data_IF_987961540787
#
_entry.id   IF_987961540787
#
_cell.length_a   1.000
_cell.length_b   1.000
_cell.length_c   1.000
_cell.angle_alpha   90.00
_cell.angle_beta   90.00
_cell.angle_gamma   90.00
#
_symmetry.space_group_name_H-M   'P 1'
#
loop_
_entity.id
_entity.type
_entity.pdbx_description
1 polymer ?
#
# COMPACT_ATOMS: atom_id res chain seq x y z
N UNK A 1 -14.16 15.80 -7.81
CA UNK A 1 -13.75 16.98 -8.73
C UNK A 1 -12.96 15.69 -9.91
N UNK A 2 -13.58 16.13 -11.16
CA UNK A 2 -13.06 15.40 -12.46
C UNK A 2 -11.61 16.05 -13.43
N UNK A 3 -10.79 14.68 -13.38
CA UNK A 3 -9.48 15.20 -13.65
C UNK A 3 -9.73 15.85 -15.38
N UNK A 4 -8.69 16.49 -15.48
CA UNK A 4 -8.41 17.07 -16.54
C UNK A 4 -7.78 16.46 -17.53
N UNK A 5 -7.46 15.00 -17.32
CA UNK A 5 -6.75 14.29 -18.39
C UNK A 5 -7.23 13.00 -17.45
N UNK A 6 -6.84 12.09 -18.71
CA UNK A 6 -7.55 10.19 -18.67
C UNK A 6 -6.18 9.90 -17.81
N UNK A 7 -6.22 8.99 -16.84
CA UNK A 7 -5.92 7.80 -15.78
C UNK A 7 -5.95 6.29 -15.79
N UNK A 8 -5.22 5.73 -16.20
CA UNK A 8 -5.17 4.24 -16.53
C UNK A 8 -4.74 3.75 -15.42
N UNK A 9 -5.21 3.11 -14.51
CA UNK A 9 -4.15 2.34 -13.46
C UNK A 9 -3.78 0.68 -12.99
N UNK A 10 -2.84 0.95 -13.32
CA UNK A 10 -2.03 -0.87 -13.49
C UNK A 10 -1.79 -1.43 -12.28
N UNK A 11 -2.56 -2.45 -12.04
CA UNK A 11 -2.85 -2.64 -10.27
C UNK A 11 -2.64 -3.92 -10.41
N UNK A 12 -2.61 -4.43 -8.70
CA UNK A 12 -3.32 -6.25 -8.71
C UNK A 12 -3.59 -5.86 -7.53
N UNK A 13 -4.37 -6.76 -7.08
CA UNK A 13 -5.30 -6.60 -5.91
C UNK A 13 -4.00 -7.40 -4.48
N UNK A 14 -3.13 -7.98 -4.79
CA UNK A 14 -2.16 -8.42 -4.03
C UNK A 14 -1.24 -7.62 -3.28
N UNK A 15 -1.07 -6.46 -4.28
CA UNK A 15 0.22 -5.65 -4.21
C UNK A 15 -0.08 -4.34 -3.29
N UNK A 16 0.36 -4.60 -1.68
CA UNK A 16 0.45 -3.16 -0.89
C UNK A 16 0.82 -1.91 -1.74
N UNK A 17 2.04 -2.03 -2.59
CA UNK A 17 2.08 -0.84 -3.23
C UNK A 17 0.72 0.06 -3.82
N UNK A 18 0.40 -1.19 -4.98
CA UNK A 18 -0.76 -0.48 -5.43
C UNK A 18 -1.97 -0.49 -4.50
N UNK A 19 -2.18 -0.68 -3.69
CA UNK A 19 -3.38 -0.33 -2.81
C UNK A 19 -2.94 1.14 -2.21
N UNK A 20 -1.57 1.45 -1.61
CA UNK A 20 -1.31 3.04 -1.82
C UNK A 20 -2.07 4.09 -2.45
N UNK A 21 -1.79 3.83 -4.03
CA UNK A 21 -2.13 4.47 -4.98
C UNK A 21 -3.91 4.36 -5.19
N UNK A 22 -4.29 2.96 -5.07
CA UNK A 22 -5.99 2.94 -5.02
C UNK A 22 -6.53 3.98 -3.51
N UNK A 23 -5.99 3.97 -2.84
CA UNK A 23 -6.48 4.66 -1.43
C UNK A 23 -6.55 5.95 -2.16
N UNK A 24 -5.50 6.52 -2.57
CA UNK A 24 -5.43 8.28 -2.94
C UNK A 24 -6.32 8.30 -3.86
N UNK A 25 -6.59 7.68 -5.34
CA UNK A 25 -7.62 8.07 -5.51
C UNK A 25 -8.70 7.65 -5.90
N UNK A 26 -9.28 6.68 -4.96
CA UNK A 26 -10.34 7.07 -4.10
C UNK A 26 -10.67 8.48 -3.09
N UNK A 27 -9.99 8.15 -2.50
CA UNK A 27 -9.93 9.55 -1.82
C UNK A 27 -9.59 10.89 -2.23
N UNK A 28 -9.32 10.70 -3.64
CA UNK A 28 -9.60 12.14 -4.57
C UNK A 28 -10.74 12.32 -5.35
N UNK A 29 -11.50 10.80 -5.02
CA UNK A 29 -12.80 10.79 -5.97
C UNK A 29 -12.24 11.05 -7.32
N UNK A 30 -10.98 10.45 -7.94
CA UNK A 30 -10.55 10.55 -8.90
C UNK A 30 -11.50 9.82 -10.77
N UNK A 31 -11.44 10.14 -11.50
CA UNK A 31 -12.32 9.14 -12.52
C UNK A 31 -10.82 8.82 -13.18
N UNK A 32 -10.90 7.06 -13.12
CA UNK A 32 -9.64 6.34 -13.31
C UNK A 32 -10.67 5.69 -14.37
N UNK A 33 -9.46 4.36 -14.63
CA UNK A 33 -9.51 3.20 -15.78
C UNK A 33 -8.69 1.88 -14.94
N UNK A 34 -8.98 1.41 -14.02
CA UNK A 34 -8.20 0.26 -13.51
C UNK A 34 -7.98 -0.53 -14.68
N UNK A 35 -7.00 -1.35 -14.13
CA UNK A 35 -6.27 -2.87 -15.33
C UNK A 35 -5.43 -3.50 -14.42
N UNK A 36 -6.17 -4.82 -13.46
CA UNK A 36 -5.43 -6.13 -13.38
C UNK A 36 -4.98 -6.86 -14.33
N UNK A 37 -3.32 -6.73 -13.76
CA UNK A 37 -2.32 -7.27 -14.51
C UNK A 37 -2.44 -8.56 -13.72
N UNK A 38 -2.08 -9.63 -14.43
CA UNK A 38 -1.29 -10.98 -13.58
C UNK A 38 0.08 -10.77 -13.44
N UNK A 39 0.33 -10.67 -11.94
CA UNK A 39 1.79 -10.53 -11.35
C UNK A 39 2.45 -11.67 -11.89
N UNK A 40 1.79 -13.00 -12.27
CA UNK A 40 2.66 -14.06 -12.51
C UNK A 40 2.86 -14.62 -13.92
N UNK A 41 2.12 -13.79 -14.65
CA UNK A 41 2.37 -13.68 -16.05
C UNK A 41 2.14 -12.31 -16.53
N UNK A 42 2.38 -11.38 -16.52
CA UNK A 42 2.26 -9.96 -16.91
C UNK A 42 2.20 -9.82 -19.05
N UNK A 43 1.85 -9.54 -19.64
CA UNK A 43 1.72 -9.08 -20.67
C UNK A 43 3.22 -8.65 -21.45
N UNK A 44 3.70 -9.07 -22.59
CA UNK A 44 5.18 -8.28 -22.78
C UNK A 44 5.14 -6.83 -23.48
N UNK A 45 3.93 -6.17 -23.38
CA UNK A 45 4.09 -4.93 -23.52
C UNK A 45 4.03 -4.00 -22.19
N UNK A 46 3.50 -4.39 -20.97
CA UNK A 46 3.52 -3.87 -20.02
C UNK A 46 5.04 -3.35 -19.38
N UNK A 47 5.95 -4.04 -19.37
CA UNK A 47 6.94 -3.84 -19.48
C UNK A 47 7.68 -2.74 -20.21
N UNK A 48 7.23 -3.06 -21.67
CA UNK A 48 8.05 -2.17 -22.84
C UNK A 48 7.36 -1.05 -23.03
N UNK A 49 5.62 -0.54 -22.84
CA UNK A 49 4.76 0.71 -22.83
C UNK A 49 4.77 1.24 -21.72
N UNK A 50 4.83 0.65 -20.68
CA UNK A 50 4.29 1.45 -19.30
C UNK A 50 5.18 0.95 -18.53
N UNK A 51 6.04 0.51 -17.94
CA UNK A 51 6.84 0.70 -16.76
C UNK A 51 8.13 -0.53 -16.95
N UNK A 52 9.35 0.04 -17.68
CA UNK A 52 10.36 -0.93 -17.81
C UNK A 52 10.91 -2.03 -16.63
N UNK A 53 10.62 -1.18 -15.27
CA UNK A 53 11.04 -2.58 -14.08
C UNK A 53 9.62 -3.84 -14.29
N UNK A 54 8.82 -3.11 -15.09
CA UNK A 54 7.81 -4.73 -14.85
C UNK A 54 7.19 -4.60 -13.71
N UNK A 55 6.78 -3.58 -12.74
CA UNK A 55 6.42 -3.48 -11.85
C UNK A 55 5.09 -2.84 -11.27
N UNK A 56 4.26 -3.54 -10.38
CA UNK A 56 3.08 -2.57 -10.04
C UNK A 56 2.85 -1.48 -8.83
N UNK A 57 2.63 -0.63 -8.50
CA UNK A 57 1.59 0.09 -9.67
C UNK A 57 2.43 0.58 -10.76
N UNK A 58 1.31 1.01 -12.12
CA UNK A 58 2.05 2.49 -12.41
C UNK A 58 0.55 3.13 -12.77
N UNK A 59 1.05 4.60 -13.56
CA UNK A 59 -0.29 5.06 -13.97
C UNK A 59 0.13 5.85 -15.75
N UNK A 60 -0.61 5.68 -16.49
CA UNK A 60 -0.82 6.31 -17.42
C UNK A 60 -1.98 7.63 -17.34
N UNK A 61 -1.12 8.77 -17.68
CA UNK A 61 -1.71 10.28 -17.58
C UNK A 61 -1.83 10.79 -18.87
N UNK A 62 -2.52 11.12 -18.93
CA UNK A 62 -3.24 12.25 -20.49
C UNK A 62 -3.36 11.44 -21.78
N UNK A 63 -3.12 12.11 -22.67
CA UNK A 63 -3.30 11.12 -24.18
C UNK A 63 -4.82 11.01 -24.52
N UNK A 64 -5.17 10.36 -25.86
CA UNK A 64 -6.29 10.14 -26.15
C UNK A 64 -6.54 8.79 -25.41
N UNK A 65 -8.14 9.02 -25.04
CA UNK A 65 -8.75 7.57 -24.03
C UNK A 65 -8.67 6.77 -25.03
N UNK A 66 -7.72 5.47 -24.51
CA UNK A 66 -7.33 4.15 -25.26
C UNK A 66 -7.90 3.37 -24.48
N UNK A 67 -7.91 1.73 -24.94
CA UNK A 67 -7.84 0.81 -24.25
C UNK A 67 -6.35 0.59 -23.07
N UNK A 68 -6.54 -0.07 -21.66
CA UNK A 68 -5.69 0.18 -21.10
C UNK A 68 -4.38 -0.99 -21.70
N UNK A 69 -5.01 -1.73 -22.63
CA UNK A 69 -4.11 -2.73 -22.63
C UNK A 69 -3.43 -2.79 -24.55
N UNK A 70 -3.67 -1.73 -24.19
CA UNK A 70 -2.98 -0.55 -25.57
C UNK A 70 -2.92 1.13 -25.43
N UNK A 71 -1.86 0.79 -24.68
CA UNK A 71 -1.64 1.85 -23.67
C UNK A 71 -1.09 2.93 -24.93
N UNK A 72 -1.60 4.38 -25.01
CA UNK A 72 -0.99 5.46 -26.08
C UNK A 72 0.64 5.77 -25.92
N UNK A 73 1.32 6.08 -26.70
CA UNK A 73 2.81 6.59 -26.38
C UNK A 73 2.78 8.10 -25.96
N UNK A 74 1.71 8.91 -26.33
CA UNK A 74 1.28 10.12 -25.96
C UNK A 74 0.79 10.21 -24.58
N UNK A 75 0.54 9.00 -23.82
CA UNK A 75 0.01 9.59 -22.64
C UNK A 75 1.41 9.65 -21.62
N UNK A 76 1.56 10.31 -20.78
CA UNK A 76 2.79 10.29 -19.90
C UNK A 76 2.69 8.75 -18.68
N UNK A 77 3.82 8.05 -18.54
CA UNK A 77 4.03 7.14 -17.77
C UNK A 77 4.99 6.77 -16.45
N UNK A 78 3.84 6.81 -15.44
CA UNK A 78 4.37 7.28 -13.96
C UNK A 78 4.84 5.76 -12.99
N UNK A 79 6.08 5.52 -12.68
CA UNK A 79 5.67 4.03 -11.36
C UNK A 79 6.50 4.75 -10.61
N UNK A 80 6.37 3.75 -9.39
CA UNK A 80 6.78 4.12 -8.11
C UNK A 80 6.04 4.67 -7.10
N UNK A 81 5.32 3.82 -5.96
CA UNK A 81 4.14 4.27 -5.61
C UNK A 81 4.24 5.26 -4.58
N UNK A 82 5.17 5.83 -4.44
CA UNK A 82 5.20 6.80 -3.28
C UNK A 82 5.70 8.30 -4.25
N UNK A 83 5.94 8.33 -5.28
CA UNK A 83 6.39 9.08 -6.29
C UNK A 83 4.81 9.14 -7.03
N UNK A 84 4.01 7.98 -7.14
CA UNK A 84 2.44 8.40 -7.54
C UNK A 84 1.70 9.13 -6.56
N UNK A 85 1.61 9.08 -5.42
CA UNK A 85 1.23 9.54 -4.54
C UNK A 85 1.44 10.86 -4.02
N UNK A 86 2.25 11.56 -4.59
CA UNK A 86 3.17 12.59 -4.53
C UNK A 86 2.58 13.42 -5.32
N UNK A 87 2.43 13.04 -7.04
CA UNK A 87 2.03 13.14 -8.13
C UNK A 87 0.17 13.41 -8.25
N UNK A 88 -0.32 12.53 -6.98
CA UNK A 88 -2.04 12.80 -7.01
C UNK A 88 -2.07 13.86 -5.94
N UNK A 89 -1.24 14.08 -4.60
CA UNK A 89 -1.68 15.01 -4.03
C UNK A 89 -1.26 16.24 -4.53
N UNK A 90 -0.60 16.49 -5.55
CA UNK A 90 -0.13 17.90 -6.47
C UNK A 90 -1.36 17.97 -7.56
N UNK A 91 -1.93 16.90 -8.31
CA UNK A 91 -2.83 16.71 -9.23
C UNK A 91 -4.28 17.12 -8.51
N UNK A 92 -4.47 16.82 -6.98
CA UNK A 92 -5.71 16.81 -6.49
C UNK A 92 -5.81 17.28 -4.87
N UNK A 93 -5.34 18.52 -5.28
CA UNK A 93 -4.95 19.33 -3.29
C UNK A 93 -5.95 19.65 -2.38
N UNK A 94 -7.12 19.71 -2.82
CA UNK A 94 -8.37 19.74 -2.09
C UNK A 94 -8.68 18.56 -1.92
N UNK A 95 -7.86 17.32 -2.27
CA UNK A 95 -8.35 15.73 -1.13
C UNK A 95 -8.10 15.72 -0.39
N UNK A 96 -6.79 16.25 0.40
CA UNK A 96 -6.48 16.08 1.37
C UNK A 96 -5.17 14.64 1.52
N UNK A 97 -4.47 15.14 0.34
CA UNK A 97 -3.48 13.34 0.70
C UNK A 97 -2.40 14.12 0.84
N UNK A 98 -1.73 15.12 1.18
CA UNK A 98 -0.66 15.86 1.69
C UNK A 98 -1.27 17.30 2.57
N UNK A 99 -0.56 17.61 3.65
CA UNK A 99 -1.38 18.44 4.58
C UNK A 99 -0.64 19.86 3.64
N UNK A 100 -1.21 20.72 4.31
CA UNK A 100 -0.85 22.36 3.50
C UNK A 100 -0.05 23.10 4.31
N UNK A 101 -0.02 22.81 5.56
CA UNK A 101 1.62 22.93 6.62
C UNK A 101 2.70 22.26 6.03
N UNK A 102 3.75 22.71 5.68
CA UNK A 102 5.04 22.29 5.51
C UNK A 102 5.47 21.73 6.32
N UNK A 103 5.80 21.67 7.49
CA UNK A 103 6.17 20.98 8.76
C UNK A 103 5.49 19.38 8.53
N UNK A 104 3.98 19.33 8.27
CA UNK A 104 3.39 18.41 8.61
C UNK A 104 3.45 17.54 7.00
N UNK A 105 3.95 17.78 6.16
CA UNK A 105 4.19 17.77 4.82
C UNK A 105 5.45 16.77 4.74
N UNK A 106 6.69 17.88 5.49
CA UNK A 106 8.09 16.67 6.28
C UNK A 106 7.91 15.83 6.93
N UNK A 107 6.94 15.46 8.06
CA UNK A 107 6.26 14.40 8.62
C UNK A 107 5.65 13.38 8.14
N UNK A 108 4.85 13.76 6.93
CA UNK A 108 4.21 13.07 6.35
C UNK A 108 5.33 11.93 5.19
N UNK A 109 6.28 12.53 4.80
CA UNK A 109 6.77 11.58 3.92
C UNK A 109 8.22 11.64 4.95
N UNK A 110 8.26 11.53 5.98
CA UNK A 110 9.63 11.12 6.89
C UNK A 110 8.70 9.97 7.70
N UNK A 111 7.57 9.69 7.82
CA UNK A 111 6.93 8.50 8.16
C UNK A 111 7.19 7.42 7.16
N UNK A 112 6.35 7.89 5.84
CA UNK A 112 6.15 7.25 4.46
C UNK A 112 7.93 6.72 4.49
N UNK A 113 9.12 7.07 4.59
CA UNK A 113 10.60 6.86 4.25
C UNK A 113 10.51 5.62 4.92
N UNK A 114 10.20 5.75 6.51
CA UNK A 114 10.34 5.19 7.49
C UNK A 114 9.41 3.25 7.55
N UNK A 115 8.24 3.75 6.88
CA UNK A 115 7.56 2.90 5.89
C UNK A 115 8.67 1.69 5.43
N UNK A 116 8.77 2.48 4.19
CA UNK A 116 9.83 1.67 3.53
C UNK A 116 10.85 1.20 3.40
N UNK A 117 12.03 1.90 4.27
CA UNK A 117 13.17 1.79 5.01
C UNK A 117 12.88 0.86 6.50
N UNK A 118 11.77 0.61 6.84
CA UNK A 118 11.85 -0.23 7.90
C UNK A 118 10.49 -1.32 8.16
N UNK A 119 9.56 -0.61 7.98
CA UNK A 119 8.07 -1.47 7.91
C UNK A 119 8.24 -2.52 7.04
N UNK A 120 8.55 -1.87 5.84
CA UNK A 120 8.55 -3.25 4.18
C UNK A 120 9.81 -3.95 4.46
N UNK A 121 10.63 -3.73 4.57
CA UNK A 121 12.09 -4.43 5.13
C UNK A 121 11.77 -5.45 6.24
N UNK A 122 11.31 -5.23 7.30
CA UNK A 122 11.13 -6.07 8.04
C UNK A 122 9.99 -7.07 7.45
N UNK A 123 8.74 -6.81 6.53
CA UNK A 123 7.92 -7.72 6.58
C UNK A 123 8.41 -8.48 5.39
N UNK A 124 9.40 -7.95 4.41
CA UNK A 124 10.08 -9.10 3.33
C UNK A 124 10.62 -10.23 4.34
N UNK A 125 11.72 -9.32 5.19
CA UNK A 125 12.94 -10.40 5.50
C UNK A 125 11.68 -11.53 6.24
N UNK A 126 10.90 -11.34 7.09
CA UNK A 126 9.90 -11.75 7.47
C UNK A 126 9.24 -12.94 6.38
N UNK A 127 8.60 -12.75 6.13
CA UNK A 127 6.52 -13.08 5.07
C UNK A 127 7.53 -14.09 3.91
N UNK A 128 8.59 -13.02 3.53
CA UNK A 128 8.54 -13.37 1.87
C UNK A 128 9.82 -14.39 1.80
N UNK A 129 11.23 -13.89 2.93
CA UNK A 129 12.31 -14.74 2.83
C UNK A 129 12.37 -15.77 4.13
N UNK A 130 11.19 -15.12 4.92
CA UNK A 130 11.47 -16.93 6.31
C UNK A 130 12.71 -16.57 6.98
N UNK A 131 13.27 -15.69 7.15
CA UNK A 131 13.96 -14.87 8.07
C UNK A 131 14.19 -14.65 9.83
N UNK A 132 14.47 -13.96 10.80
CA UNK A 132 13.76 -13.84 11.88
C UNK A 132 13.04 -12.88 11.92
N UNK A 133 11.80 -12.67 12.74
CA UNK A 133 11.10 -12.09 13.08
C UNK A 133 11.03 -10.72 13.89
N UNK A 134 12.24 -10.54 14.09
CA UNK A 134 13.04 -9.19 15.02
C UNK A 134 12.80 -7.72 14.01
N UNK A 135 13.50 -7.81 13.20
CA UNK A 135 13.31 -6.85 12.18
C UNK A 135 12.18 -6.35 12.11
N UNK A 136 10.96 -7.28 11.63
CA UNK A 136 9.22 -7.02 11.56
C UNK A 136 8.68 -6.24 13.04
N UNK A 137 9.06 -6.59 14.14
CA UNK A 137 9.00 -6.14 15.46
C UNK A 137 9.04 -5.03 15.39
N UNK A 138 10.78 -4.71 15.22
CA UNK A 138 11.45 -3.56 15.59
C UNK A 138 10.89 -2.51 14.44
N UNK A 139 10.55 -2.59 13.00
CA UNK A 139 10.30 -1.87 11.99
C UNK A 139 8.63 -1.72 12.56
N UNK A 140 7.98 -2.17 13.04
CA UNK A 140 6.60 -1.37 13.42
C UNK A 140 6.42 -1.37 14.89
N UNK A 141 7.45 -1.49 16.06
CA UNK A 141 7.91 -0.70 16.93
C UNK A 141 8.21 1.00 16.70
N UNK A 142 9.15 1.08 15.95
CA UNK A 142 9.85 2.32 15.43
C UNK A 142 8.24 3.17 14.47
N UNK A 143 7.64 2.47 14.00
CA UNK A 143 6.24 3.06 13.40
C UNK A 143 5.19 3.29 14.01
N UNK A 144 5.21 2.84 15.18
CA UNK A 144 4.31 3.19 16.37
C UNK A 144 4.58 4.26 17.23
N UNK A 145 5.91 4.56 17.00
CA UNK A 145 6.62 5.30 18.29
C UNK A 145 6.24 6.82 17.26
N UNK A 146 6.34 6.75 16.02
CA UNK A 146 5.70 7.68 15.34
C UNK A 146 4.60 7.98 15.44
N UNK A 147 3.13 7.00 15.64
CA UNK A 147 2.18 7.38 15.64
C UNK A 147 2.04 8.55 17.08
N UNK A 148 0.90 9.58 16.93
CA UNK A 148 0.15 10.59 17.71
C UNK A 148 -0.53 9.25 18.81
N UNK A 149 0.30 9.77 20.36
CA UNK A 149 -0.64 8.89 21.55
C UNK A 149 -1.93 8.76 21.30
N UNK A 150 -2.18 9.86 20.96
CA UNK A 150 -3.93 10.81 21.36
C UNK A 150 -4.55 10.09 20.42
N UNK A 151 -4.06 9.03 19.43
CA UNK A 151 -5.23 8.90 18.42
C UNK A 151 -4.90 9.22 17.48
N UNK A 152 -6.11 8.52 16.48
CA UNK A 152 -5.96 9.64 14.84
C UNK A 152 -5.32 9.02 13.70
N UNK A 153 -4.85 9.45 12.42
CA UNK A 153 -3.88 8.63 11.64
C UNK A 153 -2.61 9.29 11.90
N UNK A 154 -1.72 9.15 11.11
CA UNK A 154 -0.50 8.83 11.15
C UNK A 154 0.28 10.52 11.56
N UNK A 155 -0.44 11.32 11.18
CA UNK A 155 -0.54 12.87 11.66
C UNK A 155 -1.38 13.07 12.63
N UNK A 156 -1.59 12.66 13.42
CA UNK A 156 -3.00 12.61 14.28
C UNK A 156 -4.40 13.60 13.89
N UNK A 157 -4.91 13.70 12.80
CA UNK A 157 -5.85 14.05 12.43
C UNK A 157 -6.79 12.87 12.05
N UNK A 158 -8.22 13.15 11.40
CA UNK A 158 -9.40 12.61 11.21
C UNK A 158 -9.04 12.12 9.24
N UNK A 159 -8.53 12.70 8.47
CA UNK A 159 -7.68 12.53 7.19
C UNK A 159 -6.73 11.38 6.92
N UNK A 160 -6.88 10.67 6.13
CA UNK A 160 -5.93 9.76 5.78
C UNK A 160 -4.85 10.71 4.90
N UNK A 161 -3.98 10.84 4.73
CA UNK A 161 -2.27 11.41 4.01
C UNK A 161 -1.45 9.69 3.90
N UNK A 162 -0.49 10.96 2.81
CA UNK A 162 0.22 9.65 1.92
C UNK A 162 0.94 8.77 2.96
N UNK A 163 0.98 9.32 4.55
CA UNK A 163 1.84 8.34 5.08
C UNK A 163 1.04 7.65 5.73
N UNK A 164 -0.09 7.56 5.89
CA UNK A 164 -1.23 6.26 5.87
C UNK A 164 -1.40 5.45 4.82
N UNK A 165 -1.91 5.83 3.87
CA UNK A 165 -1.34 5.30 2.67
C UNK A 165 -0.20 4.72 2.64
N UNK A 166 0.56 5.04 2.73
CA UNK A 166 1.90 3.89 2.57
C UNK A 166 1.72 2.92 3.30
N UNK A 167 1.29 2.78 4.36
CA UNK A 167 1.75 2.23 6.04
C UNK A 167 0.58 1.46 5.89
N UNK A 168 -0.69 1.40 5.88
CA UNK A 168 -1.65 0.50 6.43
C UNK A 168 -2.15 -0.38 5.62
N UNK A 169 -1.85 -0.35 3.87
CA UNK A 169 -1.69 -1.62 3.22
C UNK A 169 -0.76 -2.66 3.73
N UNK A 170 0.66 -2.43 4.19
CA UNK A 170 1.64 -3.21 4.91
C UNK A 170 0.53 -3.91 5.98
N UNK A 171 0.52 -3.08 7.34
CA UNK A 171 0.09 -3.71 8.24
C UNK A 171 -1.21 -4.76 8.40
N UNK A 172 -2.15 -3.76 7.13
CA UNK A 172 -3.36 -4.97 7.23
C UNK A 172 -3.08 -6.58 6.89
N UNK A 173 -2.11 -6.41 5.83
CA UNK A 173 -1.28 -7.68 4.91
C UNK A 173 -1.20 -9.04 5.93
N UNK A 174 0.04 -7.60 6.69
CA UNK A 174 1.07 -8.67 7.84
C UNK A 174 0.21 -9.24 9.29
N UNK A 175 -1.14 -8.43 8.93
CA UNK A 175 -2.09 -9.53 10.27
C UNK A 175 -2.78 -10.08 9.76
N UNK A 176 -3.31 -10.05 8.36
CA UNK A 176 -3.91 -11.07 7.62
C UNK A 176 -3.34 -12.09 7.86
N UNK A 177 -1.63 -12.34 7.26
CA UNK A 177 -0.95 -13.10 6.84
C UNK A 177 -0.30 -14.25 8.05
N UNK A 178 -0.10 -13.18 9.36
CA UNK A 178 0.32 -13.86 10.44
C UNK A 178 -1.02 -14.44 11.10
N UNK A 179 -2.06 -13.98 11.22
CA UNK A 179 -3.42 -14.61 11.91
C UNK A 179 -3.49 -15.71 11.10
N UNK A 180 -3.21 -16.00 10.26
CA UNK A 180 -3.09 -17.43 9.46
C UNK A 180 -2.09 -18.30 8.68
N UNK A 181 -0.79 -18.32 9.96
CA UNK A 181 0.64 -18.72 9.79
C UNK A 181 0.78 -18.63 8.12
N UNK A 182 0.83 -17.81 7.38
CA UNK A 182 1.03 -17.95 5.79
C UNK A 182 2.27 -17.01 5.87
N UNK A 183 3.29 -17.86 5.40
CA UNK A 183 4.38 -16.91 4.57
C UNK A 183 5.97 -18.00 4.47
N UNK A 184 6.72 -17.21 4.32
CA UNK A 184 7.99 -18.50 3.94
C UNK A 184 9.13 -18.60 6.04
N UNK A 185 8.23 -18.33 6.38
CA UNK A 185 8.88 -18.91 8.51
C UNK A 185 8.39 -19.85 8.58
N UNK A 186 9.00 -20.86 9.07
CA UNK A 186 8.92 -22.00 9.89
C UNK A 186 6.85 -22.20 10.51
N UNK A 187 6.81 -22.99 10.28
CA UNK A 187 5.40 -23.13 10.81
C UNK A 187 5.06 -22.58 12.41
N UNK A 188 3.86 -22.04 12.96
CA UNK A 188 3.85 -21.09 14.20
C UNK A 188 4.48 -20.10 14.52
N UNK A 189 5.41 -19.66 13.95
CA UNK A 189 6.18 -18.55 13.94
C UNK A 189 5.21 -17.49 13.37
N UNK A 190 4.63 -17.04 12.50
CA UNK A 190 3.45 -16.30 12.17
C UNK A 190 2.94 -16.26 13.21
N UNK A 191 1.90 -17.07 13.55
CA UNK A 191 1.29 -17.03 14.91
C UNK A 191 2.44 -16.53 16.17
N UNK A 192 3.27 -16.87 16.45
CA UNK A 192 4.09 -16.22 17.65
C UNK A 192 4.21 -14.61 17.48
N UNK A 193 4.35 -14.26 16.36
CA UNK A 193 4.87 -12.51 15.37
C UNK A 193 3.47 -11.94 15.76
N UNK A 194 2.08 -13.20 15.52
CA UNK A 194 0.96 -11.75 15.43
C UNK A 194 0.54 -11.80 17.14
N UNK A 195 0.80 -12.74 17.93
CA UNK A 195 0.53 -12.74 19.20
C UNK A 195 1.60 -11.50 20.14
N UNK A 196 2.78 -11.19 19.47
CA UNK A 196 3.49 -9.75 19.67
C UNK A 196 2.34 -9.16 19.43
N UNK A 197 2.59 -8.51 18.17
CA UNK A 197 1.47 -7.73 17.31
C UNK A 197 0.64 -7.11 18.35
N UNK A 198 -0.18 -8.20 18.29
CA UNK A 198 -1.66 -8.55 19.11
C UNK A 198 -1.84 -8.27 20.75
N UNK A 199 -0.08 -8.20 21.25
CA UNK A 199 0.03 -7.33 22.81
C UNK A 199 -0.16 -6.20 22.79
N UNK A 200 -0.63 -5.86 24.38
CA UNK A 200 -1.26 -4.36 24.76
C UNK A 200 0.45 -3.57 24.66
N UNK A 201 1.48 -4.00 24.25
CA UNK A 201 3.04 -3.28 23.99
C UNK A 201 2.38 -2.76 22.27
N UNK A 202 1.52 -3.35 21.65
CA UNK A 202 1.27 -2.42 20.19
C UNK A 202 -0.24 -2.10 19.91
N UNK A 203 -0.99 -1.66 21.16
CA UNK A 203 -2.33 -1.32 21.25
C UNK A 203 -2.20 -0.26 20.66
N UNK A 204 -1.44 0.90 19.97
CA UNK A 204 -1.57 1.69 19.27
C UNK A 204 -2.02 1.49 18.02
N UNK A 205 -0.86 0.47 17.30
CA UNK A 205 -1.00 0.02 16.05
C UNK A 205 -2.30 -0.59 15.94
N UNK A 206 -2.42 -1.64 16.84
CA UNK A 206 -3.70 -2.03 16.75
C UNK A 206 -5.07 -0.74 16.28
N UNK A 207 -5.11 0.36 17.64
CA UNK A 207 -6.15 1.07 17.33
C UNK A 207 -6.18 1.73 15.69
N UNK A 208 -4.51 2.06 15.31
CA UNK A 208 -4.86 2.79 13.92
C UNK A 208 -5.21 1.70 12.91
N UNK A 209 -4.98 0.57 13.15
CA UNK A 209 -5.15 -0.42 12.14
C UNK A 209 -7.12 -0.28 11.99
N UNK A 210 -7.54 -0.53 13.17
CA UNK A 210 -8.91 -0.41 13.26
C UNK A 210 -9.59 1.00 12.50
N UNK A 211 -9.02 2.39 12.57
CA UNK A 211 -9.26 3.53 12.24
C UNK A 211 -9.46 3.57 11.17
N UNK A 212 -8.17 3.35 10.30
CA UNK A 212 -7.84 2.40 9.03
C UNK A 212 -9.04 2.07 8.22
N UNK A 213 -9.22 0.65 8.74
CA UNK A 213 -10.06 -0.29 8.29
C UNK A 213 -11.71 0.36 8.62
N UNK A 214 -12.07 1.70 9.02
CA UNK A 214 -13.13 1.67 9.34
C UNK A 214 -13.37 3.47 8.31
N UNK A 215 -12.40 3.29 7.97
CA UNK A 215 -12.46 4.35 6.81
C UNK A 215 -13.32 4.16 5.40
N UNK A 216 -14.04 4.85 5.11
CA UNK A 216 -14.89 4.41 3.19
C UNK A 216 -13.12 4.31 2.59
N UNK A 217 -12.68 5.12 2.11
CA UNK A 217 -11.48 4.74 1.05
C UNK A 217 -10.68 3.63 1.27
N UNK A 218 -10.50 3.38 2.79
CA UNK A 218 -10.16 1.93 2.75
C UNK A 218 -11.24 0.48 2.17
N UNK A 219 -12.44 0.98 2.78
CA UNK A 219 -13.24 0.02 2.64
C UNK A 219 -13.30 0.04 0.56
N UNK A 220 -13.68 0.20 0.17
CA UNK A 220 -13.55 0.80 -0.99
C UNK A 220 -12.50 0.01 -1.53
N UNK A 221 -11.43 -0.38 -1.40
CA UNK A 221 -10.35 -0.67 -2.17
C UNK A 221 -9.32 -2.39 -1.37
N UNK A 222 -10.25 -2.82 -0.24
CA UNK A 222 -9.99 -3.55 0.69
C UNK A 222 -11.40 -4.63 1.21
N UNK A 223 -11.05 -6.02 0.68
CA UNK A 223 -11.93 -7.29 0.80
C UNK A 223 -11.01 -8.03 1.65
N UNK A 224 -11.37 -7.94 2.49
CA UNK A 224 -10.60 -9.25 3.77
C UNK A 224 -10.59 -10.55 2.74
N UNK A 225 -11.63 -11.27 2.58
CA UNK A 225 -11.82 -12.62 2.21
C UNK A 225 -11.53 -12.61 1.15
N UNK A 226 -11.26 -11.93 -0.20
CA UNK A 226 -10.89 -12.11 -0.84
C UNK A 226 -9.23 -11.78 -1.59
N UNK A 227 -8.67 -11.01 -0.48
CA UNK A 227 -7.49 -10.73 0.24
C UNK A 227 -6.84 -12.11 0.42
N UNK A 228 -7.18 -12.57 1.18
CA UNK A 228 -6.89 -14.01 2.08
C UNK A 228 -6.96 -15.13 0.90
N UNK A 229 -8.47 -15.55 0.28
CA UNK A 229 -8.55 -16.60 -0.50
C UNK A 229 -7.31 -16.63 -1.99
N UNK A 230 -7.03 -15.46 -2.11
CA UNK A 230 -5.88 -15.11 -3.02
C UNK A 230 -4.69 -15.09 -2.49
N UNK A 231 -4.27 -14.67 -1.67
CA UNK A 231 -3.02 -14.70 -0.85
C UNK A 231 -2.64 -16.52 -0.22
N UNK A 232 -3.60 -17.56 -0.21
CA UNK A 232 -3.43 -18.62 -0.39
C UNK A 232 -3.10 -19.30 -1.95
N UNK A 233 -4.02 -19.19 -2.69
CA UNK A 233 -3.30 -19.39 -4.09
C UNK A 233 -2.04 -18.65 -4.89
N UNK A 234 -1.35 -18.41 -4.00
CA UNK A 234 0.12 -17.17 -4.44
C UNK A 234 1.22 -18.36 -4.21
N UNK A 235 1.64 -18.69 -5.66
CA UNK A 235 2.39 -19.51 -5.91
C UNK A 235 3.92 -19.19 -5.09
N UNK A 236 4.43 -18.39 -4.42
CA UNK A 236 5.33 -18.00 -3.35
C UNK A 236 5.16 -18.42 -1.91
N UNK A 237 4.36 -19.16 -1.55
CA UNK A 237 3.68 -19.40 -0.17
C UNK A 237 3.32 -20.95 -0.42
N UNK A 238 3.06 -21.55 -1.28
CA UNK A 238 2.82 -23.46 -1.79
C UNK A 238 4.46 -23.73 -0.52
N UNK A 239 3.64 -24.39 0.51
CA UNK A 239 5.11 -25.31 1.18
C UNK A 239 5.33 -26.71 0.28
N UNK A 240 6.60 -26.88 -0.59
CA UNK A 240 6.63 -28.04 -1.12
C UNK A 240 6.40 -29.51 0.00
#
# INVERSE_FOLDING_TARGET
MVNTEQITFYTHIYSPYSQRVHIALEQAKADYTPYTLNVLDKPDWYAAKVNPAGKIPAITYGGPKVSPDTPSDESVKLAESAVILEFLADLFPDAGLLPADPVARARARFFLTVVDTKGFEGFREFIFLGHAMAPLIDGYAALQALLPPAGGFALGGDALTIADMAFAPFLARTYLLLSVDLGKFPAGEGKKAYAILTSPRFARLQQYLQDVKANPYWKATWDEDTQLAMWFTNPVFRRK
#
